data_IF_806073233510
#
_entry.id   IF_806073233510
#
_cell.length_a   1.000
_cell.length_b   1.000
_cell.length_c   1.000
_cell.angle_alpha   90.00
_cell.angle_beta   90.00
_cell.angle_gamma   90.00
#
_symmetry.space_group_name_H-M   'P 1'
#
loop_
_entity.id
_entity.type
_entity.pdbx_description
1 polymer ?
#
# COMPACT_ATOMS: atom_id res chain seq x y z
N UNK A 1 -2.96 34.98 -35.81
CA UNK A 1 -1.37 34.97 -34.79
C UNK A 1 -1.36 33.59 -33.69
N UNK A 2 -0.59 32.35 -33.86
CA UNK A 2 -1.06 31.30 -33.80
C UNK A 2 -0.74 31.18 -32.11
N UNK A 3 -1.61 30.73 -31.04
CA UNK A 3 -0.98 30.20 -29.48
C UNK A 3 0.08 29.78 -29.90
N UNK A 4 1.20 29.79 -28.48
CA UNK A 4 2.30 29.08 -28.38
C UNK A 4 1.75 27.50 -27.43
N UNK A 5 2.20 26.57 -28.71
CA UNK A 5 1.50 25.11 -27.88
C UNK A 5 2.59 25.09 -26.70
N UNK A 6 2.56 25.29 -25.08
CA UNK A 6 3.27 25.35 -24.30
C UNK A 6 3.38 23.61 -23.96
N UNK A 7 4.67 22.96 -23.79
CA UNK A 7 5.30 21.86 -23.68
C UNK A 7 5.19 21.31 -22.25
N UNK A 8 4.50 20.33 -22.02
CA UNK A 8 4.42 19.71 -20.81
C UNK A 8 5.49 18.86 -20.55
N UNK A 9 5.92 18.65 -19.79
CA UNK A 9 7.32 17.70 -19.38
C UNK A 9 6.85 16.47 -20.05
N UNK A 10 7.78 15.47 -20.80
CA UNK A 10 7.65 14.01 -21.53
C UNK A 10 7.40 13.50 -20.93
N UNK A 11 6.97 13.51 -19.09
CA UNK A 11 6.75 12.57 -18.05
C UNK A 11 5.29 12.79 -18.29
N UNK A 12 4.98 13.98 -17.72
CA UNK A 12 3.31 14.19 -17.21
C UNK A 12 2.76 13.77 -18.95
N UNK A 13 3.11 13.88 -19.73
CA UNK A 13 2.12 13.54 -21.65
C UNK A 13 2.21 12.16 -21.38
N UNK A 14 3.38 11.36 -20.77
CA UNK A 14 3.14 9.92 -21.01
C UNK A 14 2.33 9.55 -19.84
N UNK A 15 2.04 9.85 -18.60
CA UNK A 15 0.99 9.35 -17.65
C UNK A 15 -0.03 10.02 -17.78
N UNK A 16 -0.36 10.96 -18.28
CA UNK A 16 -1.85 11.58 -18.56
C UNK A 16 -2.63 10.79 -19.63
N UNK A 17 -1.17 10.05 -20.75
CA UNK A 17 -1.70 9.49 -21.54
C UNK A 17 -2.32 8.17 -21.39
N UNK A 18 -0.78 7.23 -20.56
CA UNK A 18 -1.64 6.12 -19.70
C UNK A 18 -2.60 5.57 -19.04
N UNK A 19 -2.89 6.83 -18.50
CA UNK A 19 -4.12 6.94 -17.10
C UNK A 19 -5.31 7.18 -18.43
N UNK A 20 -5.37 8.26 -19.41
CA UNK A 20 -6.07 8.02 -20.51
C UNK A 20 -6.56 6.51 -21.20
N UNK A 21 -5.68 5.88 -21.89
CA UNK A 21 -5.48 4.47 -22.26
C UNK A 21 -6.37 3.52 -21.26
N UNK A 22 -6.19 3.73 -19.91
CA UNK A 22 -6.63 2.60 -19.38
C UNK A 22 -8.23 2.84 -19.02
N UNK A 23 -8.68 4.38 -19.02
CA UNK A 23 -9.89 4.75 -18.68
C UNK A 23 -10.60 4.67 -20.05
N UNK A 24 -10.45 4.43 -21.27
CA UNK A 24 -10.84 3.97 -22.61
C UNK A 24 -11.45 2.76 -22.78
N UNK A 25 -12.37 1.85 -22.48
CA UNK A 25 -12.85 0.69 -23.03
C UNK A 25 -11.98 0.44 -24.35
N UNK A 26 -11.52 -1.16 -23.99
CA UNK A 26 -10.58 -1.89 -25.12
C UNK A 26 -9.31 -2.40 -25.06
N UNK A 27 -8.85 -2.97 -25.51
CA UNK A 27 -7.64 -4.10 -25.20
C UNK A 27 -6.52 -4.12 -24.71
N UNK A 28 -6.44 -2.40 -25.15
CA UNK A 28 -5.37 -1.92 -24.70
C UNK A 28 -5.18 -1.13 -23.26
N UNK A 29 -6.40 -0.71 -23.25
CA UNK A 29 -7.14 0.14 -21.67
C UNK A 29 -7.02 -1.43 -20.88
N UNK A 30 -7.75 -2.30 -21.07
CA UNK A 30 -7.72 -3.56 -20.06
C UNK A 30 -6.31 -4.27 -19.90
N UNK A 31 -5.47 -4.44 -20.81
CA UNK A 31 -4.35 -4.61 -20.80
C UNK A 31 -3.41 -3.98 -20.09
N UNK A 32 -3.58 -2.70 -19.61
CA UNK A 32 -2.81 -1.22 -18.97
C UNK A 32 -3.58 -1.83 -17.20
N UNK A 33 -4.83 -2.00 -16.93
CA UNK A 33 -5.57 -2.25 -16.09
C UNK A 33 -5.17 -2.98 -15.64
N UNK A 34 -4.65 -4.30 -16.05
CA UNK A 34 -4.42 -5.42 -15.99
C UNK A 34 -2.66 -5.50 -15.42
N UNK A 35 -1.55 -4.91 -15.96
CA UNK A 35 -0.60 -4.40 -15.44
C UNK A 35 -0.20 -3.58 -14.09
N UNK A 36 -1.40 -2.45 -14.18
CA UNK A 36 -1.21 -2.03 -13.02
C UNK A 36 -2.08 -3.06 -11.83
N UNK A 37 -3.04 -3.49 -12.26
CA UNK A 37 -3.61 -4.64 -11.00
C UNK A 37 -2.41 -5.51 -10.52
N UNK A 38 -1.48 -5.99 -11.60
CA UNK A 38 -0.31 -6.85 -11.02
C UNK A 38 1.02 -6.33 -10.04
N UNK A 39 1.11 -4.98 -10.85
CA UNK A 39 2.02 -4.14 -10.26
C UNK A 39 1.64 -4.25 -8.44
N UNK A 40 -0.06 -3.56 -8.52
CA UNK A 40 -0.40 -3.37 -6.77
C UNK A 40 -0.17 -4.54 -6.10
N UNK A 41 -0.98 -5.50 -7.09
CA UNK A 41 -0.70 -7.00 -6.24
C UNK A 41 0.80 -7.44 -5.91
N UNK A 42 1.80 -7.21 -6.20
CA UNK A 42 2.93 -6.94 -6.49
C UNK A 42 3.64 -6.42 -5.13
N UNK A 43 3.28 -5.23 -5.40
CA UNK A 43 3.19 -4.17 -4.05
C UNK A 43 2.67 -4.78 -2.54
N UNK A 44 1.24 -5.00 -2.90
CA UNK A 44 0.63 -5.36 -1.53
C UNK A 44 1.42 -6.49 -1.14
N UNK A 45 2.14 -7.54 -1.83
CA UNK A 45 2.94 -8.99 -1.16
C UNK A 45 4.37 -8.90 -0.71
N UNK A 46 4.75 -7.54 -1.46
CA UNK A 46 6.20 -7.02 -1.45
C UNK A 46 6.65 -7.63 0.31
N UNK A 47 6.09 -7.49 1.25
CA UNK A 47 6.82 -8.37 2.42
C UNK A 47 6.66 -9.80 2.40
N UNK A 48 5.84 -10.56 1.78
CA UNK A 48 6.13 -11.90 1.66
C UNK A 48 7.20 -12.24 0.58
N UNK A 49 7.32 -11.43 -0.59
CA UNK A 49 8.11 -11.41 -1.67
C UNK A 49 9.71 -11.42 -0.84
N UNK A 50 9.83 -10.20 -0.41
CA UNK A 50 11.32 -10.13 -0.23
C UNK A 50 11.22 -11.35 1.26
N UNK A 51 10.38 -11.86 2.28
CA UNK A 51 10.94 -12.79 2.79
C UNK A 51 10.92 -14.38 1.88
N UNK A 52 10.22 -14.34 0.71
CA UNK A 52 11.13 -15.54 -0.40
C UNK A 52 12.04 -15.18 -1.18
N UNK A 53 12.59 -14.21 -0.66
CA UNK A 53 14.06 -13.70 -1.84
C UNK A 53 15.50 -13.84 -0.67
N UNK A 54 14.96 -13.96 0.69
CA UNK A 54 15.53 -14.19 1.48
C UNK A 54 15.89 -15.60 1.69
N UNK A 55 14.60 -16.24 1.88
CA UNK A 55 14.74 -17.86 2.11
C UNK A 55 15.11 -18.54 0.80
N UNK A 56 15.34 -17.74 -0.58
CA UNK A 56 16.10 -18.56 -1.96
C UNK A 56 17.72 -18.03 -1.61
N UNK A 57 17.78 -16.59 -1.13
CA UNK A 57 19.21 -16.05 -0.78
C UNK A 57 20.12 -16.61 -0.14
N UNK A 58 19.08 -17.11 0.77
CA UNK A 58 20.14 -17.91 2.61
C UNK A 58 20.59 -19.63 1.75
N UNK A 59 19.14 -19.85 1.11
CA UNK A 59 19.53 -21.21 0.57
C UNK A 59 20.65 -21.55 -0.65
N UNK A 60 20.78 -20.66 -1.08
CA UNK A 60 21.70 -20.74 -2.90
C UNK A 60 22.87 -19.99 -1.98
N UNK A 61 23.22 -19.36 -0.84
CA UNK A 61 24.81 -18.51 -0.50
C UNK A 61 25.16 -18.27 0.29
N UNK A 62 24.36 -19.07 1.65
CA UNK A 62 24.63 -18.86 2.96
C UNK A 62 26.08 -20.18 3.49
N UNK A 63 27.33 -19.37 3.95
CA UNK A 63 28.04 -20.48 3.96
C UNK A 63 27.57 -21.25 4.85
N UNK A 64 28.41 -23.07 4.83
CA UNK A 64 28.36 -23.96 5.90
C UNK A 64 29.03 -23.20 6.67
N UNK A 65 30.39 -23.06 7.23
CA UNK A 65 31.40 -22.37 8.10
C UNK A 65 31.04 -21.20 8.45
N UNK A 66 29.86 -20.04 8.46
CA UNK A 66 29.13 -18.98 8.47
C UNK A 66 29.28 -19.17 10.36
N UNK A 67 29.62 -18.32 10.97
CA UNK A 67 29.82 -18.30 12.21
C UNK A 67 28.16 -18.56 12.96
N UNK A 68 26.87 -18.13 11.86
CA UNK A 68 25.28 -18.28 12.23
C UNK A 68 24.88 -18.93 11.69
N UNK A 69 23.67 -19.36 12.50
CA UNK A 69 23.22 -20.69 11.64
C UNK A 69 22.07 -19.79 11.23
N UNK A 70 21.86 -20.39 9.65
CA UNK A 70 20.89 -19.87 8.70
C UNK A 70 19.60 -19.37 8.85
N UNK A 71 18.95 -20.08 9.94
CA UNK A 71 17.30 -19.90 10.43
C UNK A 71 17.54 -18.70 11.46
N UNK A 72 18.83 -18.30 11.82
CA UNK A 72 18.96 -17.03 12.80
C UNK A 72 19.25 -15.76 11.76
N UNK A 73 19.73 -16.28 10.66
CA UNK A 73 20.05 -14.84 9.46
C UNK A 73 18.37 -14.68 9.23
N UNK A 74 17.81 -15.46 8.97
CA UNK A 74 16.41 -15.51 8.16
C UNK A 74 15.95 -14.48 9.08
N UNK A 75 15.80 -14.74 10.15
CA UNK A 75 15.15 -14.46 11.32
C UNK A 75 15.26 -12.78 11.67
N UNK A 76 16.58 -12.81 11.74
CA UNK A 76 17.14 -11.01 11.71
C UNK A 76 16.97 -10.71 10.54
N UNK A 77 17.01 -11.44 9.23
CA UNK A 77 16.86 -10.18 8.23
C UNK A 77 15.18 -10.23 7.96
N UNK A 78 14.62 -11.21 8.74
CA UNK A 78 12.65 -10.78 8.64
C UNK A 78 12.70 -9.67 9.75
N UNK A 79 12.85 -9.37 11.26
CA UNK A 79 13.10 -8.41 11.68
C UNK A 79 13.86 -6.61 10.89
N UNK A 80 14.42 -7.13 10.17
CA UNK A 80 14.74 -5.94 9.62
C UNK A 80 13.94 -5.86 8.41
N UNK A 81 13.51 -6.25 7.78
CA UNK A 81 12.47 -6.52 6.86
C UNK A 81 11.50 -5.58 7.06
N UNK A 82 10.97 -6.25 8.44
CA UNK A 82 9.46 -5.46 9.37
C UNK A 82 9.84 -4.28 9.81
N UNK A 83 10.90 -4.01 10.03
CA UNK A 83 11.13 -2.68 10.57
C UNK A 83 11.57 -1.36 9.30
N UNK A 84 11.91 -1.86 8.20
CA UNK A 84 12.16 -1.29 7.24
C UNK A 84 10.68 -0.66 6.67
N UNK A 85 9.79 -1.78 6.75
CA UNK A 85 8.51 -1.91 6.28
C UNK A 85 7.99 -0.30 7.01
N UNK A 86 8.16 -0.27 8.08
CA UNK A 86 7.39 0.82 9.10
C UNK A 86 7.79 1.91 9.07
N UNK A 87 9.62 1.82 9.08
CA UNK A 87 10.72 3.09 8.67
C UNK A 87 10.09 3.90 7.72
N UNK A 88 9.99 2.97 6.24
CA UNK A 88 9.16 3.54 4.71
C UNK A 88 7.95 4.13 5.17
N UNK A 89 6.85 3.77 5.86
CA UNK A 89 5.66 3.58 6.03
C UNK A 89 4.82 2.69 5.04
N UNK A 90 5.78 2.19 4.55
CA UNK A 90 4.77 0.91 3.57
C UNK A 90 3.83 0.24 4.40
N UNK A 91 3.90 0.30 5.97
CA UNK A 91 2.76 -0.16 6.90
C UNK A 91 2.63 0.56 7.73
N UNK A 92 1.31 0.52 8.47
CA UNK A 92 0.58 1.19 9.46
C UNK A 92 0.85 0.50 10.83
N UNK A 93 0.88 1.14 11.81
CA UNK A 93 0.88 0.94 12.74
C UNK A 93 -0.26 -0.16 13.62
N UNK A 94 -1.23 -0.17 12.87
CA UNK A 94 -2.71 -0.75 12.90
C UNK A 94 -2.03 -2.21 12.18
N UNK A 95 -1.79 -2.00 10.93
CA UNK A 95 -1.49 -3.34 10.14
C UNK A 95 -0.39 -4.11 10.57
N UNK A 96 0.76 -3.66 11.52
CA UNK A 96 1.69 -4.07 12.61
C UNK A 96 0.82 -4.99 13.66
N UNK A 97 0.06 -4.52 14.42
CA UNK A 97 -1.22 -5.43 15.26
C UNK A 97 -1.46 -6.68 14.59
N UNK A 98 -1.70 -6.64 13.71
CA UNK A 98 -2.46 -7.92 12.77
C UNK A 98 -1.46 -9.17 12.18
N UNK A 99 -0.45 -7.87 11.72
CA UNK A 99 1.02 -8.80 11.98
C UNK A 99 1.34 -9.61 13.19
N UNK A 100 1.41 -9.39 14.06
CA UNK A 100 2.22 -9.28 15.20
C UNK A 100 0.94 -10.25 16.08
N UNK A 101 -0.22 -10.59 15.83
CA UNK A 101 -1.77 -11.42 15.91
C UNK A 101 -1.43 -12.64 14.68
N UNK A 102 -0.71 -12.76 13.67
CA UNK A 102 -0.42 -13.31 13.03
C UNK A 102 0.75 -14.19 13.52
N UNK A 103 1.85 -13.49 13.92
CA UNK A 103 3.02 -14.58 14.45
C UNK A 103 2.19 -15.08 15.32
N UNK A 104 1.82 -15.09 16.44
CA UNK A 104 1.11 -15.72 17.79
C UNK A 104 0.40 -17.12 17.09
N UNK A 105 -0.59 -16.57 16.44
CA UNK A 105 -1.93 -17.58 15.87
C UNK A 105 -0.64 -18.67 15.28
N UNK A 106 0.03 -18.27 14.29
CA UNK A 106 1.18 -19.05 13.55
C UNK A 106 2.02 -19.78 13.80
N UNK A 107 2.69 -18.88 15.07
CA UNK A 107 3.83 -20.14 16.27
C UNK A 107 2.99 -20.97 16.70
N UNK A 108 1.52 -20.61 16.85
CA UNK A 108 1.00 -21.61 18.22
C UNK A 108 0.43 -22.60 17.23
N UNK A 109 0.40 -23.08 16.18
CA UNK A 109 0.27 -23.73 14.90
C UNK A 109 1.05 -24.36 14.55
N UNK A 110 2.14 -23.81 14.19
CA UNK A 110 3.89 -24.64 14.01
C UNK A 110 4.03 -25.47 15.26
N UNK A 111 4.21 -25.37 16.27
CA UNK A 111 4.51 -26.00 17.40
C UNK A 111 3.68 -27.02 17.30
N UNK A 112 2.49 -27.14 17.17
CA UNK A 112 1.64 -28.02 17.12
C UNK A 112 1.97 -29.40 16.09
N UNK A 113 2.03 -28.56 15.01
CA UNK A 113 2.36 -29.46 13.72
C UNK A 113 3.09 -30.20 13.49
N UNK A 114 4.74 -29.58 13.87
CA UNK A 114 6.07 -29.75 14.24
C UNK A 114 6.04 -30.91 15.48
N UNK A 115 5.37 -30.96 16.42
CA UNK A 115 5.22 -31.91 17.44
C UNK A 115 4.18 -33.30 16.95
N UNK A 116 3.40 -32.72 16.28
CA UNK A 116 3.37 -34.13 15.39
C UNK A 116 3.42 -34.72 14.35
N UNK A 117 4.62 -34.16 14.00
CA UNK A 117 5.22 -34.89 12.76
C UNK A 117 4.59 -34.22 11.31
N UNK A 118 4.06 -33.53 11.08
CA UNK A 118 3.50 -33.20 9.77
C UNK A 118 4.67 -32.34 8.71
N UNK A 119 5.34 -31.61 9.33
CA UNK A 119 6.77 -31.03 8.85
C UNK A 119 7.67 -30.84 9.95
N UNK A 120 8.96 -31.02 9.36
CA UNK A 120 10.17 -30.55 10.27
C UNK A 120 11.30 -28.80 9.63
N UNK A 121 11.84 -28.25 10.50
CA UNK A 121 12.65 -27.41 9.88
C UNK A 121 14.28 -28.15 10.45
N UNK A 122 15.04 -28.61 9.62
CA UNK A 122 15.96 -29.85 9.15
C UNK A 122 16.89 -29.07 9.80
N UNK A 123 17.43 -27.29 9.55
CA UNK A 123 18.95 -26.75 10.32
C UNK A 123 18.67 -26.07 11.50
N UNK A 124 19.87 -26.30 12.62
CA UNK A 124 19.91 -25.58 13.31
C UNK A 124 19.73 -24.15 13.48
N UNK A 125 19.13 -23.58 14.84
CA UNK A 125 19.30 -22.22 15.15
C UNK A 125 19.08 -21.78 16.59
N UNK A 126 19.53 -20.83 17.09
CA UNK A 126 19.20 -20.63 18.45
C UNK A 126 17.91 -19.65 18.48
N UNK A 127 16.91 -18.82 17.42
CA UNK A 127 15.98 -17.93 17.82
C UNK A 127 14.92 -19.01 17.30
N UNK A 128 14.95 -19.85 18.17
CA UNK A 128 13.49 -20.68 18.43
C UNK A 128 12.70 -21.21 19.58
N UNK A 129 11.39 -21.07 19.25
CA UNK A 129 10.52 -21.87 20.41
C UNK A 129 10.02 -23.56 20.28
N UNK A 130 11.05 -24.04 21.15
CA UNK A 130 10.64 -25.55 20.85
C UNK A 130 11.18 -26.13 19.28
N UNK A 131 10.93 -26.66 18.62
CA UNK A 131 11.49 -27.01 17.43
C UNK A 131 10.80 -26.28 16.11
N UNK A 132 10.87 -24.63 16.86
CA UNK A 132 10.16 -23.68 15.73
C UNK A 132 10.77 -22.71 15.62
N UNK A 133 11.92 -22.33 14.68
CA UNK A 133 12.02 -20.84 14.33
C UNK A 133 11.59 -19.92 14.43
N UNK A 134 12.18 -18.39 14.80
CA UNK A 134 10.89 -17.56 14.81
C UNK A 134 11.10 -17.13 13.96
N UNK A 135 11.48 -16.79 12.67
CA UNK A 135 11.24 -16.55 11.28
C UNK A 135 9.94 -17.54 10.48
N UNK A 136 9.40 -17.99 11.11
CA UNK A 136 8.12 -19.04 10.52
C UNK A 136 6.90 -17.94 11.33
N UNK A 137 7.11 -17.75 11.93
CA UNK A 137 5.58 -16.76 12.77
C UNK A 137 5.60 -15.64 11.61
N UNK A 138 7.01 -14.75 10.95
CA UNK A 138 6.94 -14.29 10.04
C UNK A 138 6.54 -14.81 8.94
N UNK A 139 6.45 -15.29 8.45
CA UNK A 139 5.66 -16.19 6.80
C UNK A 139 4.30 -16.36 7.22
N UNK A 140 3.76 -16.57 8.34
CA UNK A 140 2.63 -16.27 8.26
C UNK A 140 2.21 -14.73 8.18
N UNK A 141 2.90 -13.86 9.13
CA UNK A 141 2.41 -12.53 8.72
C UNK A 141 2.56 -12.12 7.67
N UNK A 142 3.57 -12.52 7.00
CA UNK A 142 3.41 -12.26 5.31
C UNK A 142 2.23 -12.35 5.01
N UNK A 143 1.03 -13.32 4.82
CA UNK A 143 0.09 -13.34 4.69
C UNK A 143 -1.15 -12.29 4.74
N UNK A 144 -0.80 -12.33 6.35
CA UNK A 144 -1.68 -11.52 6.98
C UNK A 144 -1.59 -9.72 6.72
N UNK A 145 -0.06 -9.37 6.43
CA UNK A 145 0.57 -7.94 5.59
C UNK A 145 0.14 -7.97 4.17
N UNK A 146 -0.22 -8.83 3.96
CA UNK A 146 -0.39 -8.64 2.37
C UNK A 146 -2.13 -8.71 2.11
N UNK A 147 -3.05 -9.14 2.93
CA UNK A 147 -4.36 -9.57 2.81
C UNK A 147 -4.82 -7.76 3.47
N UNK A 148 -4.01 -7.44 4.56
CA UNK A 148 -4.49 -6.26 4.98
C UNK A 148 -3.74 -4.91 4.20
N UNK A 149 -2.88 -4.86 3.25
CA UNK A 149 -2.26 -4.75 2.21
C UNK A 149 -3.43 -4.07 0.85
N UNK A 150 -3.36 -5.46 0.69
CA UNK A 150 -4.30 -5.18 -1.12
C UNK A 150 -5.82 -4.75 -0.05
N UNK A 151 -6.14 -5.03 0.70
CA UNK A 151 -7.96 -4.31 1.15
C UNK A 151 -7.63 -2.84 0.80
N UNK A 152 -6.25 -2.53 1.42
CA UNK A 152 -6.04 -0.67 1.32
C UNK A 152 -5.90 -0.25 0.10
N UNK A 153 -5.30 -0.85 -0.54
CA UNK A 153 -4.25 -0.78 -2.06
C UNK A 153 -5.32 -0.71 -3.00
N UNK A 154 -6.42 -1.48 -3.04
CA UNK A 154 -7.59 -1.55 -3.67
C UNK A 154 -8.62 -1.16 -3.49
N UNK A 155 -9.00 -0.63 -2.41
CA UNK A 155 -10.28 -0.21 -1.73
C UNK A 155 -11.30 -1.11 -1.86
N UNK A 156 -11.06 -2.07 -1.14
CA UNK A 156 -12.46 -3.45 -0.71
C UNK A 156 -13.16 -3.27 -0.26
N UNK A 157 -14.76 -3.40 -1.45
CA UNK A 157 -15.91 -3.60 -1.08
C UNK A 157 -16.45 -4.58 -0.96
N UNK A 158 -17.75 -4.78 -0.05
CA UNK A 158 -18.24 -6.14 -0.28
C UNK A 158 -19.78 -6.02 -0.72
N UNK A 159 -20.87 -6.96 -1.19
CA UNK A 159 -21.94 -6.86 -1.11
C UNK A 159 -21.96 -8.69 -0.84
N UNK A 160 -23.41 -8.40 -0.47
CA UNK A 160 -23.78 -10.03 0.64
C UNK A 160 -22.68 -10.69 1.43
N UNK A 161 -22.10 -9.53 1.67
CA UNK A 161 -21.43 -10.34 2.92
C UNK A 161 -21.95 -10.92 3.80
N UNK A 162 -21.56 -11.88 4.86
CA UNK A 162 -22.85 -12.38 6.08
C UNK A 162 -22.44 -11.92 7.10
N UNK A 163 -23.38 -11.80 8.20
CA UNK A 163 -22.96 -11.64 9.33
C UNK A 163 -21.93 -11.70 9.86
N UNK A 164 -21.00 -10.85 10.21
CA UNK A 164 -20.00 -10.97 10.89
C UNK A 164 -19.72 -12.43 11.84
N UNK A 165 -20.14 -12.76 13.11
CA UNK A 165 -20.07 -13.86 13.58
C UNK A 165 -20.18 -14.79 12.51
N UNK A 166 -20.93 -15.37 12.08
CA UNK A 166 -20.38 -16.24 11.10
C UNK A 166 -19.32 -16.53 10.23
N UNK A 167 -18.30 -15.91 9.86
CA UNK A 167 -17.23 -15.90 9.54
C UNK A 167 -16.43 -15.90 10.50
N UNK A 168 -16.48 -15.26 11.94
CA UNK A 168 -15.42 -15.83 13.21
C UNK A 168 -15.79 -17.47 13.49
N UNK A 169 -16.85 -17.73 13.51
CA UNK A 169 -17.81 -19.20 13.90
C UNK A 169 -17.07 -20.17 13.14
N UNK A 170 -16.82 -19.82 11.67
CA UNK A 170 -16.26 -20.43 10.46
C UNK A 170 -14.78 -20.71 10.61
N UNK A 171 -14.05 -19.25 11.01
CA UNK A 171 -12.64 -19.10 10.99
C UNK A 171 -12.15 -20.28 12.00
N UNK A 172 -12.83 -20.07 13.11
CA UNK A 172 -12.53 -20.59 14.21
C UNK A 172 -12.78 -22.36 14.22
N UNK A 173 -14.05 -22.75 13.64
CA UNK A 173 -13.81 -23.98 13.42
C UNK A 173 -12.74 -24.82 12.17
N UNK A 174 -12.75 -23.72 11.52
CA UNK A 174 -11.39 -24.25 10.38
C UNK A 174 -9.94 -24.25 11.50
N UNK A 175 -10.06 -23.61 12.35
CA UNK A 175 -8.81 -23.46 12.97
C UNK A 175 -8.55 -24.35 13.77
N UNK A 176 -9.62 -24.48 14.65
CA UNK A 176 -9.78 -25.88 15.60
C UNK A 176 -9.38 -27.34 14.56
N UNK A 177 -9.75 -27.60 13.74
CA UNK A 177 -10.13 -28.73 12.65
C UNK A 177 -8.84 -29.22 12.39
N UNK A 178 -8.00 -27.80 12.35
CA UNK A 178 -6.29 -28.33 11.63
C UNK A 178 -5.65 -28.23 12.81
N UNK A 179 -6.03 -28.47 14.43
CA UNK A 179 -5.67 -29.14 15.30
C UNK A 179 -6.26 -30.47 15.30
N UNK A 180 -7.45 -30.38 15.52
CA UNK A 180 -8.33 -31.47 16.11
C UNK A 180 -8.46 -32.73 14.82
N UNK A 181 -8.20 -32.49 13.56
CA UNK A 181 -7.58 -33.29 12.67
C UNK A 181 -6.87 -34.76 12.95
N UNK A 182 -5.83 -34.43 13.82
CA UNK A 182 -4.72 -35.14 14.41
C UNK A 182 -5.37 -36.46 15.23
N UNK A 183 -6.54 -36.06 15.41
CA UNK A 183 -7.33 -37.51 16.29
C UNK A 183 -8.32 -37.57 16.11
N UNK A 184 -9.40 -36.28 15.02
CA UNK A 184 -10.72 -36.53 14.66
C UNK A 184 -10.82 -36.77 13.61
N UNK A 185 -11.63 -37.32 12.62
CA UNK A 185 -11.71 -37.20 11.35
C UNK A 185 -11.84 -35.84 10.86
N UNK A 186 -10.79 -35.96 9.70
CA UNK A 186 -10.53 -34.04 8.70
C UNK A 186 -12.19 -33.55 8.28
N UNK A 187 -12.71 -33.02 8.97
CA UNK A 187 -14.07 -32.41 8.42
C UNK A 187 -13.62 -31.00 7.42
N UNK A 188 -13.07 -30.97 6.74
CA UNK A 188 -12.71 -30.18 5.65
C UNK A 188 -13.44 -29.93 4.74
N UNK A 189 -14.39 -30.86 4.30
CA UNK A 189 -15.70 -31.03 2.93
C UNK A 189 -16.63 -30.31 3.27
N UNK A 190 -17.30 -30.52 5.13
CA UNK A 190 -17.98 -29.84 5.52
C UNK A 190 -17.46 -28.25 6.04
N UNK A 191 -16.50 -27.89 6.36
CA UNK A 191 -16.09 -26.17 6.62
C UNK A 191 -15.81 -26.27 4.94
N UNK A 192 -15.80 -26.57 3.69
CA UNK A 192 -16.16 -25.97 2.34
C UNK A 192 -17.21 -26.30 2.22
N UNK A 193 -17.99 -27.31 2.16
CA UNK A 193 -19.55 -26.98 1.72
C UNK A 193 -19.93 -25.13 2.92
N UNK A 194 -19.76 -24.92 4.23
CA UNK A 194 -20.11 -23.99 5.07
C UNK A 194 -19.56 -22.83 4.36
N UNK A 195 -18.63 -22.89 3.56
CA UNK A 195 -18.04 -21.31 2.79
C UNK A 195 -18.90 -21.18 1.88
N UNK A 196 -18.55 -22.37 1.03
CA UNK A 196 -19.48 -21.95 -0.60
C UNK A 196 -21.22 -21.44 -0.21
N UNK A 197 -21.58 -21.61 1.29
CA UNK A 197 -23.24 -21.60 1.57
C UNK A 197 -23.48 -19.67 1.76
N UNK A 198 -22.13 -19.46 2.83
CA UNK A 198 -21.92 -18.25 3.68
C UNK A 198 -22.00 -17.38 2.25
N UNK A 199 -20.89 -17.23 1.48
CA UNK A 199 -19.78 -16.81 0.72
C UNK A 199 -20.55 -17.01 -0.73
N UNK A 200 -21.30 -17.99 -1.32
CA UNK A 200 -21.15 -17.44 -2.87
C UNK A 200 -22.13 -16.44 -3.46
N UNK A 201 -22.77 -16.11 -2.60
CA UNK A 201 -23.47 -14.38 -3.19
C UNK A 201 -22.27 -13.36 -3.04
N UNK A 202 -21.42 -13.38 -1.92
CA UNK A 202 -20.66 -12.18 -1.51
C UNK A 202 -19.65 -11.80 -2.52
N UNK A 203 -19.82 -10.64 -3.08
CA UNK A 203 -18.80 -10.45 -4.18
C UNK A 203 -17.84 -9.18 -3.84
N UNK A 204 -16.36 -9.48 -4.09
CA UNK A 204 -15.47 -8.45 -3.46
C UNK A 204 -15.54 -7.39 -4.64
N UNK A 205 -15.56 -6.14 -4.59
CA UNK A 205 -15.37 -4.87 -4.97
C UNK A 205 -13.96 -4.65 -5.04
N UNK A 206 -13.14 -4.08 -5.70
CA UNK A 206 -11.79 -3.77 -5.96
C UNK A 206 -11.30 -2.47 -6.87
N UNK A 207 -10.87 -1.65 -6.95
CA UNK A 207 -9.87 -0.66 -7.78
C UNK A 207 -8.48 -0.93 -7.88
N UNK A 208 -8.12 -1.61 -9.73
CA UNK A 208 -6.98 -1.45 -9.78
C UNK A 208 -6.84 -0.38 -10.57
N UNK A 209 -7.26 0.53 -10.96
CA UNK A 209 -6.93 2.01 -10.89
C UNK A 209 -8.25 3.11 -10.78
N UNK A 210 -9.36 3.29 -11.39
CA UNK A 210 -10.34 4.56 -11.27
C UNK A 210 -11.65 3.50 -11.22
N UNK A 211 -12.19 2.42 -11.60
CA UNK A 211 -13.19 2.19 -11.83
C UNK A 211 -13.23 1.04 -11.12
N UNK A 212 -14.26 0.59 -10.06
CA UNK A 212 -13.87 -0.54 -8.99
C UNK A 212 -15.02 -2.07 -10.33
N UNK A 213 -14.02 -2.93 -9.92
CA UNK A 213 -14.05 -4.07 -10.60
C UNK A 213 -14.83 -5.39 -9.82
N UNK A 214 -15.31 -6.13 -9.89
CA UNK A 214 -15.86 -6.87 -8.91
C UNK A 214 -15.63 -8.77 -9.21
N UNK A 215 -15.15 -9.36 -8.55
CA UNK A 215 -15.68 -11.22 -8.60
C UNK A 215 -16.30 -12.07 -7.61
N UNK A 216 -16.27 -13.26 -7.01
CA UNK A 216 -16.97 -13.41 -6.31
C UNK A 216 -15.79 -13.68 -5.24
N UNK A 217 -16.13 -13.67 -3.69
CA UNK A 217 -15.06 -13.71 -2.98
C UNK A 217 -14.39 -15.22 -3.23
N UNK A 218 -15.28 -16.04 -3.28
CA UNK A 218 -14.80 -17.53 -3.26
C UNK A 218 -13.58 -17.37 -4.10
N UNK A 219 -13.49 -16.97 -4.74
CA UNK A 219 -12.64 -16.82 -6.33
C UNK A 219 -11.38 -16.09 -5.77
N UNK A 220 -11.58 -15.32 -5.69
CA UNK A 220 -10.80 -14.07 -4.59
C UNK A 220 -9.64 -15.02 -3.69
N UNK A 221 -10.58 -15.30 -2.79
CA UNK A 221 -9.41 -16.58 -1.99
C UNK A 221 -8.83 -17.72 -2.75
N UNK A 222 -9.44 -18.39 -3.44
CA UNK A 222 -8.87 -19.32 -4.58
C UNK A 222 -7.47 -19.02 -5.43
N UNK A 223 -7.72 -17.41 -5.87
CA UNK A 223 -6.68 -17.32 -6.41
C UNK A 223 -5.39 -16.80 -5.55
N UNK A 224 -5.72 -16.38 -4.01
CA UNK A 224 -4.50 -15.98 -3.44
C UNK A 224 -4.46 -17.36 -2.86
N UNK A 225 -4.95 -17.96 -2.10
CA UNK A 225 -4.69 -19.83 -1.98
C UNK A 225 -3.44 -20.36 -2.81
N UNK A 226 -3.59 -20.12 -4.20
CA UNK A 226 -2.92 -20.74 -5.26
C UNK A 226 -1.40 -19.67 -5.21
N UNK A 227 -1.62 -18.49 -5.01
CA UNK A 227 -0.27 -18.31 -5.19
C UNK A 227 0.31 -17.91 -3.58
N UNK A 228 -0.16 -18.49 -2.51
CA UNK A 228 0.44 -19.36 -1.28
C UNK A 228 0.84 -20.66 -1.47
N UNK A 229 0.30 -21.46 -2.42
CA UNK A 229 0.69 -22.79 -2.74
C UNK A 229 1.98 -22.44 -3.64
N UNK A 230 2.38 -21.52 -4.57
CA UNK A 230 3.43 -21.38 -5.59
C UNK A 230 4.81 -21.07 -3.99
N UNK A 231 4.27 -20.05 -3.34
CA UNK A 231 5.34 -19.79 -1.99
C UNK A 231 5.59 -21.13 -1.16
N UNK A 232 4.52 -21.94 -0.90
CA UNK A 232 5.11 -23.11 -0.26
C UNK A 232 5.61 -24.08 -1.02
N UNK A 233 5.51 -24.26 -2.48
CA UNK A 233 6.81 -25.48 -3.11
C UNK A 233 7.82 -24.23 -3.11
N UNK A 234 8.48 -22.87 -3.23
CA UNK A 234 9.81 -21.61 -2.82
C UNK A 234 10.39 -22.06 -1.73
N UNK A 235 9.34 -22.43 -0.82
CA UNK A 235 9.44 -22.57 0.73
C UNK A 235 10.42 -23.77 1.39
N UNK A 236 9.19 -24.68 1.16
CA UNK A 236 10.01 -25.90 0.88
C UNK A 236 11.16 -26.17 -0.11
N UNK A 237 11.43 -25.62 -1.49
CA UNK A 237 12.22 -25.78 -2.26
C UNK A 237 13.79 -25.57 -0.85
N UNK A 238 14.03 -24.23 -0.86
CA UNK A 238 14.55 -23.47 -0.26
C UNK A 238 15.27 -23.92 1.34
N UNK A 239 14.21 -25.53 1.47
CA UNK A 239 14.80 -26.11 2.65
C UNK A 239 14.28 -25.00 4.20
N UNK A 240 13.11 -24.33 4.06
CA UNK A 240 12.90 -23.90 4.69
C UNK A 240 11.88 -24.68 6.06
N UNK A 241 11.18 -25.36 5.58
CA UNK A 241 10.81 -26.43 6.43
C UNK A 241 10.64 -27.83 5.24
N UNK A 242 10.29 -28.85 5.24
CA UNK A 242 10.40 -30.24 4.68
C UNK A 242 9.03 -31.34 5.03
N UNK A 243 8.27 -31.56 4.04
CA UNK A 243 7.69 -32.63 4.66
C UNK A 243 8.38 -33.77 4.77
N UNK A 244 7.63 -34.65 5.50
CA UNK A 244 8.09 -36.48 5.20
C UNK A 244 8.55 -37.72 4.12
N UNK A 245 7.23 -36.64 3.03
CA UNK A 245 7.31 -37.07 1.55
C UNK A 245 8.73 -36.68 1.02
N UNK A 246 9.56 -35.21 1.54
CA UNK A 246 10.80 -34.54 1.03
C UNK A 246 11.94 -35.07 1.58
N UNK A 247 12.08 -35.90 2.49
CA UNK A 247 13.06 -35.96 3.26
C UNK A 247 14.45 -36.83 2.42
N UNK A 248 14.24 -37.42 1.28
CA UNK A 248 15.59 -37.79 0.14
C UNK A 248 15.16 -37.16 -0.90
N UNK A 249 14.45 -35.62 -1.12
CA UNK A 249 14.90 -34.73 -2.06
C UNK A 249 13.69 -33.97 -2.60
N UNK A 250 13.54 -32.53 -2.55
CA UNK A 250 12.38 -31.61 -3.20
C UNK A 250 11.56 -32.76 -4.34
N UNK A 251 10.30 -31.93 -3.85
CA UNK A 251 9.15 -32.43 -4.84
C UNK A 251 8.22 -31.85 -4.59
N UNK A 252 7.56 -31.15 -5.82
CA UNK A 252 6.25 -30.40 -5.78
C UNK A 252 5.42 -30.82 -4.68
N UNK A 253 5.16 -29.64 -4.19
CA UNK A 253 3.91 -29.93 -2.99
C UNK A 253 2.35 -30.44 -3.35
N UNK A 254 2.08 -31.68 -3.00
CA UNK A 254 0.67 -31.87 -4.20
C UNK A 254 -0.32 -31.01 -3.39
N UNK A 255 -1.01 -30.87 -4.99
CA UNK A 255 -2.29 -30.33 -5.29
C UNK A 255 -3.36 -30.27 -4.10
N UNK A 256 -3.53 -31.14 -3.28
CA UNK A 256 -3.77 -31.46 -2.20
C UNK A 256 -3.92 -30.61 -1.52
N UNK A 257 -2.57 -29.86 -1.08
CA UNK A 257 -2.58 -28.76 0.01
C UNK A 257 -3.06 -27.71 -0.23
N UNK A 258 -3.57 -27.32 -1.29
CA UNK A 258 -4.54 -26.24 -1.60
C UNK A 258 -5.20 -25.79 -1.21
N UNK A 259 -6.24 -26.64 -0.81
CA UNK A 259 -7.48 -27.20 0.32
C UNK A 259 -6.86 -26.33 1.47
N UNK A 260 -6.09 -26.66 2.26
CA UNK A 260 -5.22 -26.63 3.13
C UNK A 260 -4.77 -25.14 3.12
N UNK A 261 -4.53 -23.94 2.03
CA UNK A 261 -3.97 -22.93 2.36
C UNK A 261 -5.56 -22.10 1.85
N UNK A 262 -6.13 -22.38 1.40
CA UNK A 262 -7.67 -22.01 1.13
C UNK A 262 -8.40 -21.50 1.92
N UNK A 263 -8.51 -22.79 3.02
CA UNK A 263 -8.76 -22.67 4.43
C UNK A 263 -7.84 -21.93 5.28
N UNK A 264 -6.81 -21.26 5.29
CA UNK A 264 -5.52 -20.70 6.06
C UNK A 264 -6.29 -19.17 5.94
N UNK A 265 -6.48 -18.92 3.89
CA UNK A 265 -6.41 -17.77 3.61
C UNK A 265 -7.99 -17.59 4.71
N UNK A 266 -8.60 -18.07 4.67
CA UNK A 266 -10.01 -17.87 5.53
C UNK A 266 -10.11 -17.21 6.52
N UNK A 267 -9.32 -18.21 7.48
CA UNK A 267 -8.77 -17.86 9.01
C UNK A 267 -7.99 -16.53 8.91
N UNK A 268 -6.85 -16.48 8.06
CA UNK A 268 -6.11 -14.87 7.37
C UNK A 268 -7.40 -13.73 7.32
N UNK A 269 -7.92 -13.71 6.38
CA UNK A 269 -8.64 -13.21 6.18
C UNK A 269 -10.19 -12.22 7.18
N UNK A 270 -10.53 -13.24 8.06
CA UNK A 270 -11.25 -13.02 9.32
C UNK A 270 -10.51 -12.29 10.31
N UNK A 271 -9.51 -12.48 10.28
CA UNK A 271 -8.31 -12.30 11.57
C UNK A 271 -8.29 -10.75 10.64
N UNK A 272 -7.67 -10.59 9.47
CA UNK A 272 -7.72 -8.83 9.23
C UNK A 272 -9.47 -8.18 9.39
N UNK A 273 -10.24 -8.90 8.91
CA UNK A 273 -11.37 -8.24 9.01
C UNK A 273 -11.87 -7.54 10.47
N UNK A 274 -11.23 -7.94 11.89
CA UNK A 274 -11.29 -7.69 12.89
C UNK A 274 -10.72 -6.51 13.32
N UNK A 275 -9.84 -5.80 12.28
CA UNK A 275 -9.41 -4.73 12.45
C UNK A 275 -9.46 -3.66 11.37
N UNK A 276 -9.80 -4.28 9.81
CA UNK A 276 -10.62 -3.95 8.67
C UNK A 276 -11.60 -4.07 8.67
N UNK A 277 -12.99 -4.16 8.90
CA UNK A 277 -14.23 -4.24 8.89
C UNK A 277 -15.05 -3.56 7.15
N UNK A 278 -15.23 -5.39 6.83
CA UNK A 278 -16.22 -4.93 5.29
C UNK A 278 -17.16 -4.26 5.44
N UNK A 279 -16.85 -3.42 4.37
CA UNK A 279 -18.02 -2.44 4.19
C UNK A 279 -18.73 -2.10 2.97
N UNK A 280 -19.65 -1.45 2.55
CA UNK A 280 -20.44 -1.53 1.75
C UNK A 280 -20.16 -0.99 0.30
N UNK A 281 -20.34 -1.16 -1.08
CA UNK A 281 -20.13 0.00 -1.95
C UNK A 281 -20.61 1.00 -1.83
N UNK A 282 -20.06 2.15 -2.16
CA UNK A 282 -21.02 3.36 -2.33
C UNK A 282 -21.05 4.48 0.01
N UNK A 283 -20.69 3.45 0.79
CA UNK A 283 -20.23 3.95 1.97
C UNK A 283 -18.80 4.91 1.62
N UNK A 284 -18.76 6.27 2.20
CA UNK A 284 -18.13 7.29 1.98
C UNK A 284 -16.52 6.67 2.61
N UNK A 285 -15.80 6.35 1.53
CA UNK A 285 -14.57 6.33 1.83
C UNK A 285 -13.71 6.72 2.54
N UNK A 286 -13.19 5.58 3.56
CA UNK A 286 -11.91 6.61 4.02
C UNK A 286 -11.07 7.33 2.48
N UNK A 287 -10.55 8.43 2.40
CA UNK A 287 -9.74 9.09 1.37
C UNK A 287 -8.95 7.86 1.19
N UNK A 288 -8.66 6.76 -0.07
CA UNK A 288 -7.74 6.18 -0.76
C UNK A 288 -6.71 6.68 -0.14
N UNK A 289 -5.30 5.96 0.31
CA UNK A 289 -4.51 6.44 0.74
C UNK A 289 -3.74 7.23 -0.39
N UNK A 290 -3.86 7.87 -1.20
CA UNK A 290 -3.13 8.13 -2.63
C UNK A 290 -1.86 7.13 -2.81
N UNK A 291 -1.43 6.50 -3.47
CA UNK A 291 0.00 6.18 -3.55
C UNK A 291 0.74 7.17 -3.62
N UNK A 292 1.60 7.64 -2.66
CA UNK A 292 2.74 9.12 -2.58
C UNK A 292 1.87 10.30 -2.71
N UNK A 293 2.15 11.02 -2.45
CA UNK A 293 2.16 12.65 -2.42
C UNK A 293 0.81 13.05 -1.20
N UNK A 294 1.32 13.66 -0.08
CA UNK A 294 0.48 14.01 0.39
C UNK A 294 -0.40 15.54 0.00
N UNK A 295 0.26 15.99 -1.34
CA UNK A 295 -0.72 17.23 -2.25
C UNK A 295 -1.55 16.53 -3.08
N UNK A 296 -1.54 15.17 -3.24
CA UNK A 296 -2.49 14.60 -3.69
C UNK A 296 -4.09 15.04 -3.60
N UNK A 297 -4.80 15.60 -2.63
CA UNK A 297 -5.77 15.58 -2.20
C UNK A 297 -6.30 17.15 -2.12
N UNK A 298 -5.35 18.00 -2.52
CA UNK A 298 -5.49 19.41 -2.73
C UNK A 298 -5.89 19.65 -4.17
N UNK A 299 -6.63 20.60 -5.01
CA UNK A 299 -7.15 21.01 -5.99
C UNK A 299 -7.04 22.27 -6.30
N UNK A 300 -5.99 23.05 -7.31
CA UNK A 300 -6.11 24.59 -7.44
C UNK A 300 -6.22 24.92 -8.84
N UNK A 301 -6.64 26.13 -9.12
CA UNK A 301 -7.23 26.47 -10.09
C UNK A 301 -7.09 28.11 -10.58
N UNK A 302 -6.47 28.71 -11.69
CA UNK A 302 -6.29 29.86 -11.60
C UNK A 302 -7.38 30.35 -13.10
N UNK A 303 -7.89 31.31 -13.21
CA UNK A 303 -8.43 32.03 -14.23
C UNK A 303 -8.21 33.61 -13.91
N UNK A 304 -9.20 34.18 -14.92
CA UNK A 304 -8.87 35.79 -14.82
C UNK A 304 -9.87 36.71 -13.69
N UNK A 305 -10.54 35.31 -13.15
CA UNK A 305 -11.21 36.53 -12.57
C UNK A 305 -10.93 35.45 -10.78
N UNK A 306 -10.32 34.64 -10.56
CA UNK A 306 -10.25 33.50 -9.22
C UNK A 306 -9.31 32.57 -9.42
N UNK A 307 -8.52 32.99 -8.22
CA UNK A 307 -7.41 31.86 -8.12
C UNK A 307 -8.18 30.72 -7.08
N UNK A 308 -8.04 29.77 -7.36
CA UNK A 308 -9.09 28.72 -6.26
C UNK A 308 -8.67 27.68 -5.60
N UNK A 309 -8.12 27.67 -4.54
CA UNK A 309 -8.01 26.58 -3.92
C UNK A 309 -8.98 25.71 -2.98
N UNK A 310 -9.15 24.51 -3.42
CA UNK A 310 -10.05 22.95 -2.92
C UNK A 310 -8.85 21.82 -2.24
N UNK A 311 -9.33 22.17 -0.49
CA UNK A 311 -8.12 21.55 0.19
C UNK A 311 -9.21 19.88 0.18
N UNK A 312 -8.36 18.97 0.87
CA UNK A 312 -8.90 17.92 0.47
C UNK A 312 -10.38 17.53 1.53
N UNK A 313 -10.76 17.86 2.56
CA UNK A 313 -12.14 17.97 3.55
C UNK A 313 -13.16 18.65 2.35
N UNK A 314 -12.71 19.26 1.00
CA UNK A 314 -13.50 19.91 0.44
C UNK A 314 -13.78 21.59 1.39
N UNK A 315 -12.72 21.43 1.76
CA UNK A 315 -12.73 23.29 2.43
C UNK A 315 -12.62 23.91 1.02
N UNK A 316 -13.06 25.39 0.44
CA UNK A 316 -12.77 25.60 -0.55
C UNK A 316 -12.30 27.38 -0.07
N UNK A 317 -11.55 27.98 -0.63
CA UNK A 317 -10.84 29.64 -0.67
C UNK A 317 -11.09 29.51 -2.16
N UNK A 318 -11.63 31.16 -2.35
CA UNK A 318 -11.02 31.79 -4.04
C UNK A 318 -10.50 33.55 -3.54
N UNK A 319 -10.04 34.01 -4.28
CA UNK A 319 -9.64 35.64 -4.70
C UNK A 319 -8.95 35.53 -5.67
N UNK A 320 -9.59 36.79 -6.28
CA UNK A 320 -9.10 37.12 -7.54
C UNK A 320 -7.87 37.45 -7.25
N UNK A 321 -7.10 37.17 -8.79
CA UNK A 321 -5.66 37.62 -8.77
C UNK A 321 -5.30 38.82 -8.86
N UNK A 322 -5.75 39.70 -9.40
CA UNK A 322 -6.27 41.26 -8.89
C UNK A 322 -5.89 41.71 -7.52
N UNK A 323 -6.34 41.13 -6.50
CA UNK A 323 -6.14 40.94 -5.03
C UNK A 323 -4.74 40.55 -4.35
N UNK A 324 -3.71 40.08 -5.03
CA UNK A 324 -2.72 39.30 -4.79
C UNK A 324 -1.60 40.48 -5.08
N UNK A 325 -0.89 41.01 -3.99
CA UNK A 325 0.09 41.94 -3.85
C UNK A 325 1.76 41.80 -3.69
N UNK A 326 1.44 40.31 -3.33
CA UNK A 326 2.47 39.80 -3.01
C UNK A 326 2.65 37.88 -2.86
N UNK A 327 3.51 37.36 -3.05
CA UNK A 327 3.70 35.97 -3.32
C UNK A 327 4.61 34.96 -2.25
N UNK A 328 4.73 34.25 -1.02
CA UNK A 328 5.81 33.50 -0.78
C UNK A 328 5.95 32.32 -0.50
N UNK A 329 6.95 31.85 -0.39
CA UNK A 329 7.16 30.11 -0.02
C UNK A 329 7.58 30.09 1.29
N UNK A 330 6.58 29.37 1.81
CA UNK A 330 7.22 28.76 3.30
C UNK A 330 7.38 27.57 2.93
N UNK A 331 8.35 27.38 3.77
CA UNK A 331 9.17 25.96 4.01
C UNK A 331 8.96 25.27 5.25
N UNK A 332 9.03 24.30 5.36
CA UNK A 332 8.89 23.66 6.96
C UNK A 332 9.66 21.93 7.20
N UNK A 333 9.41 21.91 8.33
CA UNK A 333 10.06 20.27 8.21
C UNK A 333 9.15 19.14 8.60
N UNK A 334 7.75 19.43 8.28
CA UNK A 334 6.84 18.13 7.96
C UNK A 334 7.68 17.27 6.78
N UNK A 335 8.67 17.57 5.78
CA UNK A 335 8.94 16.48 4.84
C UNK A 335 9.74 15.83 5.38
N UNK A 336 9.63 13.84 5.08
CA UNK A 336 8.79 13.66 3.43
C UNK A 336 7.34 13.24 3.85
N UNK A 337 7.25 13.69 5.61
CA UNK A 337 5.69 13.04 5.82
C UNK A 337 4.65 13.54 6.25
N UNK A 338 4.59 15.35 5.49
CA UNK A 338 3.61 16.21 5.06
C UNK A 338 4.02 17.60 4.01
N UNK A 339 3.21 18.10 3.92
CA UNK A 339 3.59 19.27 2.61
C UNK A 339 4.11 20.30 3.84
N UNK A 340 5.44 20.35 3.42
CA UNK A 340 6.61 20.89 3.20
C UNK A 340 7.15 22.13 2.74
N UNK A 341 6.09 22.49 1.47
CA UNK A 341 6.35 23.13 0.97
C UNK A 341 5.31 24.24 0.19
N UNK A 342 4.85 25.53 1.03
CA UNK A 342 3.89 26.42 1.14
C UNK A 342 3.64 27.46 0.32
N UNK A 343 3.34 27.41 -1.17
CA UNK A 343 2.73 28.90 -1.51
C UNK A 343 1.65 29.85 -0.66
N UNK A 344 2.04 30.71 -0.22
CA UNK A 344 1.06 32.04 0.64
C UNK A 344 0.54 32.79 -0.39
N UNK A 345 -0.21 33.18 -0.87
CA UNK A 345 -0.52 34.43 -1.56
C UNK A 345 -1.62 35.82 -0.80
N UNK A 346 -0.64 36.52 -1.43
CA UNK A 346 -0.68 37.79 0.09
C UNK A 346 -1.34 39.19 -0.78
N UNK A 347 -2.50 39.67 0.53
CA UNK A 347 -3.00 41.18 -0.50
C UNK A 347 -2.04 42.62 0.00
N UNK A 348 -2.51 43.58 -0.32
CA UNK A 348 -1.73 44.47 -0.09
C UNK A 348 -1.86 44.78 1.57
N UNK A 349 -2.33 44.50 2.16
CA UNK A 349 -2.19 44.51 3.63
C UNK A 349 -1.31 43.52 4.46
N UNK A 350 -0.24 42.67 3.49
CA UNK A 350 0.52 41.47 3.74
C UNK A 350 -0.55 40.28 4.73
N UNK A 351 -1.43 40.22 4.63
CA UNK A 351 -2.52 39.27 5.23
C UNK A 351 -2.74 38.23 4.08
N UNK A 352 -2.46 36.99 4.31
CA UNK A 352 -2.89 35.69 3.69
C UNK A 352 -4.16 35.63 3.29
N UNK A 353 -4.49 35.32 2.03
CA UNK A 353 -5.21 35.08 1.26
C UNK A 353 -5.86 33.99 0.64
N UNK A 354 -4.71 33.52 0.27
CA UNK A 354 -4.76 32.17 -0.25
C UNK A 354 -3.40 31.80 0.29
N UNK A 355 -3.71 30.35 0.14
CA UNK A 355 -2.54 28.87 0.52
C UNK A 355 -2.84 27.52 -0.16
N UNK A 356 -1.69 27.19 -1.07
CA UNK A 356 -1.61 26.42 -1.50
C UNK A 356 -0.56 25.44 -1.44
N UNK A 357 -0.35 23.58 -1.20
CA UNK A 357 0.53 22.85 -1.15
C UNK A 357 1.30 23.25 -2.82
N UNK A 358 2.21 23.07 -2.93
CA UNK A 358 3.11 23.08 -4.37
C UNK A 358 3.67 21.45 -4.44
N UNK A 359 2.84 20.98 -5.34
CA UNK A 359 2.13 19.51 -5.78
C UNK A 359 0.80 18.92 -6.33
N UNK A 360 0.33 20.30 -5.83
CA UNK A 360 -1.63 20.30 -5.48
C UNK A 360 -1.80 20.40 -7.15
N UNK A 361 -3.14 19.47 -7.79
CA UNK A 361 -3.68 19.04 -8.87
C UNK A 361 -3.76 20.59 -9.64
N UNK A 362 -2.91 20.76 -10.70
CA UNK A 362 -3.73 21.68 -11.45
C UNK A 362 -2.17 23.23 -11.17
N UNK A 363 -1.59 22.81 -9.95
CA UNK A 363 -0.46 23.80 -9.69
C UNK A 363 0.54 24.75 -11.27
N UNK A 364 0.36 23.78 -11.83
CA UNK A 364 1.18 24.40 -13.84
C UNK A 364 1.16 25.68 -14.20
N UNK A 365 -0.65 25.78 -13.61
CA UNK A 365 -0.97 27.17 -13.97
C UNK A 365 -0.82 28.41 -13.55
N UNK A 366 -0.91 27.80 -11.99
CA UNK A 366 -0.15 28.67 -10.92
C UNK A 366 0.66 28.87 -11.29
N UNK A 367 1.75 28.56 -11.53
CA UNK A 367 3.03 28.61 -11.89
C UNK A 367 3.52 29.13 -13.33
N UNK A 368 2.76 28.53 -14.10
CA UNK A 368 3.07 29.51 -15.14
C UNK A 368 2.67 31.26 -14.95
N UNK A 369 1.41 31.56 -14.52
CA UNK A 369 1.12 33.02 -13.96
C UNK A 369 1.98 33.60 -12.90
N UNK A 370 2.15 32.86 -12.04
CA UNK A 370 3.59 33.48 -11.05
C UNK A 370 4.51 33.89 -12.00
N UNK A 371 4.89 33.15 -12.40
CA UNK A 371 6.57 33.58 -13.43
C UNK A 371 6.56 34.26 -14.65
N UNK A 372 5.07 34.78 -14.68
CA UNK A 372 5.04 35.70 -16.37
C UNK A 372 4.63 37.06 -15.24
N UNK A 373 4.86 37.16 -13.64
CA UNK A 373 4.25 38.07 -13.19
C UNK A 373 5.55 39.41 -13.17
N UNK A 374 6.09 40.39 -13.73
CA UNK A 374 7.24 41.40 -13.85
C UNK A 374 7.64 41.39 -12.67
N UNK A 375 8.53 41.24 -12.39
CA UNK A 375 9.52 41.49 -11.26
C UNK A 375 9.79 39.64 -10.05
N UNK A 376 9.53 38.82 -10.34
CA UNK A 376 9.40 37.74 -10.05
C UNK A 376 10.63 37.10 -9.72
N UNK A 377 11.50 36.98 -8.71
CA UNK A 377 12.72 36.43 -8.45
C UNK A 377 13.12 34.69 -8.22
N UNK A 378 13.10 34.41 -9.88
CA UNK A 378 13.94 33.68 -9.74
C UNK A 378 14.95 32.82 -8.78
N UNK A 379 15.72 33.66 -8.72
CA UNK A 379 17.05 32.79 -7.53
C UNK A 379 16.25 32.95 -6.18
N UNK A 380 15.37 33.57 -5.60
CA UNK A 380 14.74 33.21 -4.51
C UNK A 380 13.78 31.95 -4.61
N UNK A 381 13.35 31.82 -5.44
CA UNK A 381 12.37 30.67 -5.89
C UNK A 381 13.34 29.26 -5.67
N UNK A 382 14.21 29.67 -6.58
CA UNK A 382 15.52 28.41 -6.66
C UNK A 382 16.05 28.08 -5.11
N UNK A 383 16.39 29.00 -4.42
CA UNK A 383 16.66 29.04 -2.50
C UNK A 383 15.74 28.49 -2.22
N UNK A 384 14.13 28.86 -2.02
CA UNK A 384 13.21 27.77 -1.68
C UNK A 384 13.28 26.45 -1.65
N UNK A 385 13.52 26.00 -2.93
CA UNK A 385 13.45 24.86 -3.72
C UNK A 385 14.54 24.04 -3.28
N UNK A 386 15.96 24.39 -2.10
CA UNK A 386 17.28 24.41 -1.87
C UNK A 386 17.15 24.09 -0.49
N UNK A 387 15.71 24.41 0.42
CA UNK A 387 15.59 24.51 1.61
C UNK A 387 15.51 23.94 2.46
N UNK A 388 16.04 23.21 3.55
CA UNK A 388 15.57 22.28 4.08
C UNK A 388 15.37 22.69 5.77
N UNK A 389 15.06 23.90 5.79
CA UNK A 389 15.16 24.85 7.25
C UNK A 389 13.57 25.08 6.83
N UNK A 390 12.77 25.62 8.48
CA UNK A 390 11.27 26.57 8.34
C UNK A 390 12.00 27.77 7.82
N UNK A 391 11.69 28.40 6.81
CA UNK A 391 11.88 29.53 5.98
C UNK A 391 11.09 29.88 5.25
N UNK A 392 10.66 31.47 5.09
CA UNK A 392 9.52 31.98 4.38
C UNK A 392 10.59 32.96 2.82
N UNK A 393 10.72 32.78 2.27
CA UNK A 393 10.95 33.51 0.97
C UNK A 393 10.08 34.26 0.02
N UNK A 394 10.01 35.72 -0.07
CA UNK A 394 9.30 36.07 -0.89
C UNK A 394 9.64 36.16 -2.49
N UNK A 395 8.57 35.51 -3.27
CA UNK A 395 9.13 35.21 -4.65
C UNK A 395 8.70 36.54 -5.56
N UNK A 396 7.52 37.40 -4.87
CA UNK A 396 7.35 38.52 -6.09
C UNK A 396 6.63 39.19 -5.16
N UNK A 397 6.79 40.69 -5.39
CA UNK A 397 5.94 41.64 -4.79
C UNK A 397 5.88 42.61 -5.62
N UNK A 398 4.47 43.01 -5.89
CA UNK A 398 3.80 44.37 -6.68
C UNK A 398 4.40 45.61 -6.60
N UNK A 399 4.97 46.16 -7.30
CA UNK A 399 6.51 47.27 -7.11
C UNK A 399 5.01 48.55 -7.24
N UNK A 400 5.30 49.07 -5.69
CA UNK A 400 4.53 50.12 -5.41
C UNK A 400 4.67 51.25 -6.24
N UNK A 401 3.47 51.96 -7.18
CA UNK A 401 3.33 53.15 -7.94
C UNK A 401 4.47 54.27 -7.44
N UNK A 402 5.55 54.73 -7.20
CA UNK A 402 6.29 55.39 -6.55
C UNK A 402 5.83 57.14 -7.52
N UNK A 403 5.55 58.08 -7.13
CA UNK A 403 5.08 59.41 -7.77
C UNK A 403 6.39 59.55 -8.46
N UNK A 404 6.96 59.41 -9.97
CA UNK A 404 6.99 60.77 -10.68
C UNK A 404 5.99 61.73 -11.31
N UNK A 405 5.73 62.79 -10.32
CA UNK A 405 5.27 64.03 -11.31
C UNK A 405 6.39 65.06 -11.43
N UNK A 406 6.11 65.12 -13.15
CA UNK A 406 7.54 66.27 -13.98
C UNK A 406 7.61 67.26 -12.84
N UNK A 407 8.47 67.57 -12.12
CA UNK A 407 8.35 69.12 -11.69
C UNK A 407 8.73 70.23 -13.12
N UNK A 408 7.54 71.08 -12.91
CA UNK A 408 7.57 72.40 -13.67
C UNK A 408 8.66 73.34 -13.51
#
# INVERSE_FOLDING_TARGET
MSEPRRAHSRFYRVRARLEAMAVEPGPRGWFLEFLVFGFKQGWACLFGALMLALLLATHLFWPDDAPLHRYDAITIGAILIQLSMLAFRLETPKEAIVILLFHIVGTVMELFKTAAGSWQYPEASLLHIGAVPLFSGFMYAAVGSYIARVWRIFDFRYTHYPPAWTSYALAAAIYVNFFAHHWLPDIRWLLFAATALLFWRCQVWFRPLHIHRRMPLLLGWALVALFIWFAENIGTFARAWTYPNQESGWQMVGIAKLGSWYLLMIISFVLVSLVQRPRVPGAPGRKAAPFLDPEAGWIVTIDNHALTVTGPEGETGACPPSDICSIAIETNDSGPWGIDLWWHFLGADNQVRLTSPQGAAGEDRVMDWVTALPGFDHAKMTAAMRSTEKARFVIWQQESASAERPVE
#
